data_IF_401299063037
#
_entry.id   IF_401299063037
#
_cell.length_a   1.000
_cell.length_b   1.000
_cell.length_c   1.000
_cell.angle_alpha   90.00
_cell.angle_beta   90.00
_cell.angle_gamma   90.00
#
_symmetry.space_group_name_H-M   'P 1'
#
loop_
_entity.id
_entity.type
_entity.pdbx_description
1 polymer ?
#
# COMPACT_ATOMS: atom_id res chain seq x y z
N UNK A 1 18.16 -13.83 -3.54
CA UNK A 1 17.71 -12.81 -4.15
C UNK A 1 16.33 -11.92 -3.55
N UNK A 2 16.65 -10.82 -3.06
CA UNK A 2 15.11 -10.38 -2.49
C UNK A 2 14.10 -10.06 -3.44
N UNK A 3 12.97 -10.64 -3.00
CA UNK A 3 11.73 -9.75 -4.48
C UNK A 3 10.93 -8.78 -3.53
N UNK A 4 11.28 -8.75 -2.20
CA UNK A 4 10.44 -8.22 -1.51
C UNK A 4 11.00 -7.09 -0.76
N UNK A 5 10.39 -5.79 -0.36
CA UNK A 5 10.94 -5.17 0.83
C UNK A 5 9.27 -4.36 1.31
N UNK A 6 10.43 -4.17 2.92
CA UNK A 6 9.40 -3.98 3.61
C UNK A 6 9.59 -2.51 4.70
N UNK A 7 8.86 -1.82 4.78
CA UNK A 7 8.95 -0.13 4.78
C UNK A 7 7.84 0.07 5.47
N UNK A 8 7.71 0.78 6.42
CA UNK A 8 6.17 1.55 7.33
C UNK A 8 4.84 0.42 7.50
N UNK A 9 5.80 -0.62 7.94
CA UNK A 9 4.22 -1.59 8.01
C UNK A 9 3.87 -2.59 6.89
N UNK A 10 3.95 -1.96 5.68
CA UNK A 10 3.55 -2.54 4.21
C UNK A 10 4.80 -3.66 4.13
N UNK A 11 4.55 -4.70 2.98
CA UNK A 11 5.14 -4.85 2.44
C UNK A 11 5.22 -4.91 0.42
N UNK A 12 6.21 -4.96 -0.13
CA UNK A 12 5.99 -4.72 -1.33
C UNK A 12 6.91 -5.65 -2.45
N UNK A 13 6.82 -5.94 -3.45
CA UNK A 13 6.56 -6.66 -4.19
C UNK A 13 7.56 -6.45 -5.52
N UNK A 14 8.80 -6.45 -5.39
CA UNK A 14 9.33 -5.98 -6.85
C UNK A 14 9.32 -7.04 -7.76
N UNK A 15 9.91 -6.28 -9.30
CA UNK A 15 9.09 -7.56 -10.24
C UNK A 15 7.91 -7.33 -11.10
N UNK A 16 7.20 -6.38 -10.44
CA UNK A 16 5.95 -6.59 -11.03
C UNK A 16 5.32 -5.03 -11.63
N UNK A 17 6.63 -4.49 -12.08
CA UNK A 17 6.47 -3.66 -12.84
C UNK A 17 7.09 -2.22 -12.29
N UNK A 18 6.96 -2.20 -11.11
CA UNK A 18 7.57 -0.92 -10.55
C UNK A 18 9.20 -0.75 -9.95
N UNK A 19 9.84 0.23 -10.42
CA UNK A 19 11.17 0.03 -10.00
C UNK A 19 11.27 0.39 -8.46
N UNK A 20 12.42 0.09 -7.86
CA UNK A 20 12.49 -0.28 -6.24
C UNK A 20 12.23 1.55 -5.94
N UNK A 21 12.38 2.46 -6.41
CA UNK A 21 12.51 3.71 -6.03
C UNK A 21 10.60 3.79 -5.78
N UNK A 22 10.02 3.91 -7.17
CA UNK A 22 8.63 3.65 -7.21
C UNK A 22 8.05 2.74 -6.16
N UNK A 23 8.12 1.65 -5.84
CA UNK A 23 7.48 1.30 -5.06
C UNK A 23 7.82 1.63 -3.90
N UNK A 24 9.21 2.16 -2.83
CA UNK A 24 9.51 2.40 -1.76
C UNK A 24 8.17 3.86 -1.45
N UNK A 25 8.52 4.94 -2.49
CA UNK A 25 7.77 5.89 -2.42
C UNK A 25 5.85 5.58 -2.53
N UNK A 26 5.55 4.42 -3.38
CA UNK A 26 3.96 3.75 -2.92
C UNK A 26 4.29 3.27 -1.75
N UNK A 27 4.90 2.30 -0.92
CA UNK A 27 4.77 2.13 0.41
C UNK A 27 4.70 3.14 1.57
N UNK A 28 5.02 4.18 0.91
CA UNK A 28 5.00 4.84 2.42
C UNK A 28 4.01 6.21 1.67
N UNK A 29 3.53 5.96 0.70
CA UNK A 29 2.03 7.04 0.42
C UNK A 29 1.00 5.91 1.46
N UNK A 30 1.20 4.84 1.17
CA UNK A 30 0.19 4.02 1.48
C UNK A 30 0.08 3.86 3.45
N UNK A 31 1.25 4.27 4.08
CA UNK A 31 1.38 3.97 5.32
C UNK A 31 1.09 6.19 5.71
N UNK A 32 0.41 6.92 4.69
CA UNK A 32 0.49 8.44 5.03
C UNK A 32 1.57 9.19 5.13
N UNK A 33 2.79 8.79 4.69
CA UNK A 33 3.83 9.49 4.48
C UNK A 33 3.71 10.90 3.41
N UNK A 34 4.09 11.96 3.89
CA UNK A 34 4.22 13.33 2.96
C UNK A 34 5.62 12.80 1.63
N UNK A 35 5.21 13.77 0.81
CA UNK A 35 6.85 13.72 -0.57
C UNK A 35 8.06 14.38 0.40
N UNK A 36 7.67 15.27 1.43
CA UNK A 36 8.90 15.88 2.04
C UNK A 36 9.43 14.45 2.89
N UNK A 37 8.45 14.04 3.65
CA UNK A 37 9.18 12.70 4.87
C UNK A 37 9.54 11.47 4.15
N UNK A 38 9.21 11.32 2.94
CA UNK A 38 9.56 10.11 2.22
C UNK A 38 10.95 11.05 1.12
N UNK A 39 11.12 12.16 0.94
CA UNK A 39 12.38 12.36 0.90
C UNK A 39 13.53 12.61 1.81
N UNK A 40 13.11 12.77 2.90
CA UNK A 40 14.37 12.65 4.00
C UNK A 40 14.45 11.24 4.60
N UNK A 41 13.75 10.30 4.13
CA UNK A 41 13.63 8.79 4.59
C UNK A 41 14.38 8.12 3.49
N UNK A 42 13.86 8.44 2.43
CA UNK A 42 14.82 7.85 1.08
C UNK A 42 16.21 8.55 0.82
N UNK A 43 16.33 9.58 1.18
CA UNK A 43 17.73 10.66 0.85
C UNK A 43 17.72 10.98 -0.49
N UNK A 44 15.96 11.50 -1.05
CA UNK A 44 15.76 12.21 -2.29
C UNK A 44 15.53 13.01 -1.39
N UNK A 45 15.31 14.05 -3.58
CA UNK A 45 14.70 15.48 -3.10
C UNK A 45 13.31 15.00 -3.58
N UNK A 46 12.75 16.50 -2.39
CA UNK A 46 10.86 16.44 -2.81
C UNK A 46 10.41 15.91 -3.87
N UNK A 47 11.27 16.72 -5.16
CA UNK A 47 10.76 16.87 -6.52
C UNK A 47 10.72 15.47 -7.25
N UNK A 48 12.03 14.62 -6.86
CA UNK A 48 12.56 13.18 -7.48
C UNK A 48 11.29 12.61 -6.49
N UNK A 49 10.86 12.69 -5.68
CA UNK A 49 9.96 11.79 -4.89
C UNK A 49 8.55 11.79 -6.05
N UNK A 50 7.88 13.45 -6.08
CA UNK A 50 6.94 13.67 -6.87
C UNK A 50 7.20 12.66 -8.20
N UNK A 51 8.28 12.92 -8.48
CA UNK A 51 8.41 11.90 -10.37
C UNK A 51 8.61 10.65 -10.36
N UNK A 52 9.04 10.17 -9.14
CA UNK A 52 8.32 8.45 -8.89
C UNK A 52 6.97 8.42 -8.69
N UNK A 53 6.34 9.32 -7.81
CA UNK A 53 4.91 8.73 -7.61
C UNK A 53 4.38 8.87 -9.11
N UNK A 54 4.28 10.19 -9.96
CA UNK A 54 3.71 10.17 -11.14
C UNK A 54 4.36 9.32 -11.82
N UNK A 55 5.64 8.33 -12.04
CA UNK A 55 5.65 7.13 -12.69
C UNK A 55 4.87 6.21 -12.58
N UNK A 56 4.86 5.78 -10.93
CA UNK A 56 3.71 4.77 -10.71
C UNK A 56 2.53 5.10 -11.06
N UNK A 57 1.92 6.20 -10.91
CA UNK A 57 0.45 6.52 -11.40
C UNK A 57 0.09 5.99 -12.66
N UNK A 58 1.29 6.77 -13.79
CA UNK A 58 1.36 6.41 -14.56
C UNK A 58 1.03 4.86 -14.87
N UNK A 59 2.38 3.90 -15.15
CA UNK A 59 2.33 2.97 -15.25
C UNK A 59 0.90 1.89 -14.30
N UNK A 60 0.15 2.43 -13.71
CA UNK A 60 -0.73 1.62 -13.20
C UNK A 60 -2.01 2.18 -13.69
N UNK A 61 -2.23 3.07 -14.39
CA UNK A 61 -3.00 4.11 -15.18
C UNK A 61 -4.12 4.58 -13.89
N UNK A 62 -3.61 5.02 -12.68
CA UNK A 62 -4.35 5.76 -11.73
C UNK A 62 -4.14 7.37 -11.73
N UNK A 63 -5.23 8.21 -11.33
CA UNK A 63 -3.91 9.61 -11.32
C UNK A 63 -3.95 10.42 -9.84
N UNK A 64 -4.73 9.68 -9.17
CA UNK A 64 -4.54 10.01 -7.46
C UNK A 64 -4.09 9.15 -6.61
N UNK A 65 -3.18 9.50 -5.47
CA UNK A 65 -2.55 9.13 -4.54
C UNK A 65 -3.29 7.84 -4.20
N UNK A 66 -4.82 8.12 -3.69
CA UNK A 66 -5.66 7.03 -2.95
C UNK A 66 -5.37 5.66 -3.37
N UNK A 67 -5.92 6.40 -4.87
CA UNK A 67 -6.31 5.08 -6.27
C UNK A 67 -4.81 4.59 -6.32
N UNK A 68 -4.02 5.44 -6.39
CA UNK A 68 -2.47 4.30 -6.33
C UNK A 68 -2.21 3.49 -5.42
N UNK A 69 -2.49 3.62 -3.97
CA UNK A 69 -2.27 2.62 -3.03
C UNK A 69 -3.19 1.45 -3.33
N UNK A 70 -4.78 1.95 -3.56
CA UNK A 70 -5.74 0.74 -3.86
C UNK A 70 -4.96 -0.18 -5.33
N UNK A 71 -4.88 0.61 -6.90
CA UNK A 71 -4.44 -0.31 -7.37
C UNK A 71 -3.05 -1.04 -6.85
N UNK A 72 -2.40 -0.75 -6.60
CA UNK A 72 -1.13 -1.16 -6.43
C UNK A 72 -1.49 -2.69 -4.61
N UNK A 73 -2.43 -2.48 -4.25
CA UNK A 73 -2.71 -3.77 -3.51
C UNK A 73 -3.58 -4.76 -4.29
N UNK A 74 -4.72 -3.84 -4.89
CA UNK A 74 -4.91 -5.19 -6.20
C UNK A 74 -4.65 -5.88 -6.75
N UNK A 75 -3.47 -5.03 -7.22
CA UNK A 75 -2.59 -5.64 -8.19
C UNK A 75 -1.80 -6.80 -7.04
N UNK A 76 -1.79 -6.83 -6.11
CA UNK A 76 -0.58 -7.76 -5.22
C UNK A 76 0.72 -6.98 -5.38
N UNK A 77 0.93 -5.61 -5.45
CA UNK A 77 2.64 -5.18 -5.19
C UNK A 77 2.75 -4.66 -3.61
N UNK A 78 1.73 -4.16 -3.08
CA UNK A 78 1.86 -4.21 -1.80
C UNK A 78 0.90 -4.78 -0.79
N UNK A 79 1.14 -4.95 0.54
CA UNK A 79 0.55 -5.89 1.21
C UNK A 79 0.81 -5.39 2.51
N UNK A 80 -0.47 -5.09 3.78
CA UNK A 80 -0.11 -4.62 4.94
C UNK A 80 0.87 -5.97 5.23
N UNK A 81 1.76 -5.57 6.22
CA UNK A 81 2.89 -6.15 6.90
C UNK A 81 2.52 -7.25 7.55
N UNK A 82 1.12 -6.98 8.82
CA UNK A 82 0.59 -7.21 9.76
C UNK A 82 -0.73 -8.31 8.85
N UNK A 83 -0.62 -8.52 7.59
CA UNK A 83 -1.80 -9.61 7.68
C UNK A 83 -1.38 -10.28 6.72
N UNK A 84 0.05 -10.26 6.20
CA UNK A 84 0.82 -11.16 5.79
C UNK A 84 1.51 -11.99 7.19
N UNK A 85 1.68 -11.87 8.13
CA UNK A 85 2.18 -12.01 9.45
C UNK A 85 0.77 -12.92 10.06
N UNK A 86 -0.19 -12.63 9.85
CA UNK A 86 -1.27 -13.34 10.81
C UNK A 86 -1.76 -14.56 9.71
N UNK A 87 -1.21 -14.28 8.17
CA UNK A 87 -1.61 -15.73 7.41
C UNK A 87 -0.50 -16.69 7.91
N UNK A 88 0.52 -16.28 8.50
CA UNK A 88 1.67 -17.15 8.72
C UNK A 88 1.22 -18.00 9.97
N UNK A 89 0.61 -16.58 10.89
CA UNK A 89 0.28 -17.52 12.30
C UNK A 89 -0.67 -18.25 12.53
N UNK A 90 -1.69 -17.77 11.73
CA UNK A 90 -2.95 -18.27 11.99
C UNK A 90 -3.94 -18.95 10.87
N UNK A 91 -2.99 -18.93 10.07
CA UNK A 91 -3.32 -19.76 8.87
C UNK A 91 -4.41 -19.00 7.77
N UNK A 92 -5.67 -19.02 8.25
CA UNK A 92 -6.58 -18.32 7.61
C UNK A 92 -7.51 -17.35 8.21
N UNK A 93 -6.93 -16.12 9.61
CA UNK A 93 -7.30 -15.14 10.22
C UNK A 93 -8.39 -13.89 9.67
N UNK A 94 -8.27 -14.17 8.26
CA UNK A 94 -8.86 -12.75 7.40
C UNK A 94 -10.23 -13.82 7.15
N UNK A 95 -10.34 -15.09 6.96
CA UNK A 95 -11.76 -15.79 6.75
C UNK A 95 -12.60 -15.47 7.91
N UNK A 96 -13.04 -14.47 8.97
CA UNK A 96 -14.06 -14.62 9.81
C UNK A 96 -14.38 -13.79 9.48
N UNK A 97 -15.25 -14.13 7.69
CA UNK A 97 -16.03 -13.05 7.09
C UNK A 97 -17.53 -12.57 7.67
N UNK A 98 -18.03 -13.70 8.59
CA UNK A 98 -19.51 -13.49 9.53
C UNK A 98 -19.44 -12.30 9.91
N UNK A 99 -18.22 -12.21 11.32
CA UNK A 99 -17.99 -10.78 12.11
C UNK A 99 -17.69 -9.61 11.39
N UNK A 100 -17.02 -9.66 10.18
CA UNK A 100 -16.87 -8.72 10.09
C UNK A 100 -18.00 -7.69 9.02
N UNK A 101 -18.74 -8.53 8.42
CA UNK A 101 -19.63 -8.41 7.34
C UNK A 101 -20.79 -7.89 8.77
N UNK A 102 -21.07 -8.64 9.91
CA UNK A 102 -21.46 -7.68 10.54
C UNK A 102 -21.31 -6.25 11.22
N UNK A 103 -19.84 -5.83 11.30
CA UNK A 103 -19.43 -5.12 11.71
C UNK A 103 -19.77 -3.68 10.74
N UNK A 104 -19.57 -4.16 9.45
CA UNK A 104 -19.39 -3.45 8.39
C UNK A 104 -21.39 -2.81 8.32
N UNK A 105 -22.02 -3.87 8.29
CA UNK A 105 -23.63 -3.08 7.91
C UNK A 105 -23.94 -2.18 9.57
N UNK A 106 -23.10 -2.24 10.43
CA UNK A 106 -23.49 -1.79 11.59
C UNK A 106 -22.80 -0.18 11.14
N UNK A 107 -21.80 0.05 10.38
CA UNK A 107 -21.24 1.37 10.03
C UNK A 107 -22.07 1.51 9.27
N UNK A 108 -22.30 0.92 7.98
CA UNK A 108 -23.31 1.71 6.79
C UNK A 108 -24.68 1.98 7.49
N UNK A 109 -25.39 1.69 8.43
CA UNK A 109 -26.46 1.73 8.84
C UNK A 109 -26.12 3.42 9.70
N UNK A 110 -25.16 3.88 10.20
CA UNK A 110 -24.81 4.87 10.80
C UNK A 110 -24.48 5.83 9.66
N UNK A 111 -24.02 5.78 8.89
CA UNK A 111 -23.80 6.81 7.38
C UNK A 111 -25.14 6.81 7.46
N UNK A 112 -25.68 6.31 6.49
CA UNK A 112 -27.03 6.74 6.21
C UNK A 112 -27.93 7.71 7.09
N UNK A 113 -28.16 7.25 8.11
CA UNK A 113 -28.45 8.68 8.91
C UNK A 113 -27.74 9.25 9.06
#
# INVERSE_FOLDING_TARGET
MDTTITAHGFTGFLGKGLSLRELQCVLGIAAGRTSKELARDLGMQPGTVGKRVLAATTKLGVTRRAALVAEAMRRGLISPAVIALAFLVAGQPLLNDDHMMRSRRGGERKIET
#
